data_IF_910265769643
#
_entry.id   IF_910265769643
#
_cell.length_a   1.000
_cell.length_b   1.000
_cell.length_c   1.000
_cell.angle_alpha   90.00
_cell.angle_beta   90.00
_cell.angle_gamma   90.00
#
_symmetry.space_group_name_H-M   'P 1'
#
loop_
_entity.id
_entity.type
_entity.pdbx_description
1 polymer ?
#
# COMPACT_ATOMS: atom_id res chain seq x y z
N UNK A 1 -22.71 14.88 15.63
CA UNK A 1 -22.21 13.73 14.96
C UNK A 1 -23.19 12.82 14.82
N UNK A 2 -23.57 12.43 13.62
CA UNK A 2 -24.63 11.29 13.46
C UNK A 2 -24.30 10.04 13.80
N UNK A 3 -25.09 9.22 14.78
CA UNK A 3 -24.69 7.85 15.25
C UNK A 3 -25.14 7.11 14.28
N UNK A 4 -24.40 6.54 13.52
CA UNK A 4 -24.47 5.17 12.70
C UNK A 4 -25.03 4.01 13.13
N UNK A 5 -26.55 4.31 13.28
CA UNK A 5 -26.74 2.61 13.46
C UNK A 5 -26.36 1.29 12.89
N UNK A 6 -25.40 0.64 13.96
CA UNK A 6 -24.88 -0.77 13.37
C UNK A 6 -26.13 -1.45 13.72
N UNK A 7 -26.28 -2.14 12.26
CA UNK A 7 -27.53 -3.23 11.80
C UNK A 7 -26.65 -4.72 12.66
N UNK A 8 -27.28 -4.91 13.77
CA UNK A 8 -26.16 -6.08 14.35
C UNK A 8 -27.59 -7.57 14.62
N UNK A 9 -27.03 -8.54 14.65
CA UNK A 9 -27.69 -10.11 14.60
C UNK A 9 -27.63 -10.11 16.19
N UNK A 10 -28.77 -10.55 16.84
CA UNK A 10 -28.78 -11.19 17.95
C UNK A 10 -28.51 -12.85 17.55
N UNK A 11 -27.05 -13.46 18.23
CA UNK A 11 -26.85 -14.67 18.66
C UNK A 11 -26.86 -15.23 20.15
N UNK A 12 -27.52 -16.39 20.13
CA UNK A 12 -27.81 -16.94 21.44
C UNK A 12 -26.88 -18.14 21.97
N UNK A 13 -26.04 -17.73 22.40
CA UNK A 13 -24.99 -18.91 23.00
C UNK A 13 -25.30 -19.51 24.21
N UNK A 14 -24.47 -20.72 24.66
CA UNK A 14 -24.79 -21.19 26.19
C UNK A 14 -24.12 -20.32 26.98
N UNK A 15 -23.86 -19.53 27.29
CA UNK A 15 -23.19 -18.31 28.47
C UNK A 15 -24.13 -16.95 28.59
N UNK A 16 -25.13 -16.85 26.60
CA UNK A 16 -25.60 -15.85 26.90
C UNK A 16 -26.07 -14.91 25.65
N UNK A 17 -26.36 -14.02 25.20
CA UNK A 17 -26.93 -13.31 24.31
C UNK A 17 -25.87 -12.08 23.69
N UNK A 18 -25.34 -12.64 22.80
CA UNK A 18 -24.36 -11.56 21.84
C UNK A 18 -24.89 -10.92 21.05
N UNK A 19 -24.02 -10.13 20.54
CA UNK A 19 -24.11 -9.15 19.44
C UNK A 19 -23.17 -9.45 17.81
N UNK A 20 -23.68 -10.07 17.02
CA UNK A 20 -22.91 -10.53 16.30
C UNK A 20 -23.11 -8.27 15.10
N UNK A 21 -21.73 -8.26 14.49
CA UNK A 21 -21.65 -7.35 13.47
C UNK A 21 -21.21 -8.18 12.15
N UNK A 22 -21.60 -7.48 11.26
CA UNK A 22 -21.46 -7.84 9.87
C UNK A 22 -20.25 -7.75 9.61
N UNK A 23 -19.17 -6.25 10.13
CA UNK A 23 -17.75 -6.42 9.95
C UNK A 23 -17.32 -5.70 11.13
N UNK A 24 -16.02 -5.94 11.30
CA UNK A 24 -15.14 -5.47 12.75
C UNK A 24 -13.95 -4.54 12.32
N UNK A 25 -14.07 -3.66 12.56
CA UNK A 25 -12.83 -3.02 12.56
C UNK A 25 -11.53 -3.10 13.76
N UNK A 26 -10.05 -4.18 13.09
CA UNK A 26 -9.18 -4.43 14.52
C UNK A 26 -7.72 -4.10 13.84
N UNK A 27 -7.55 -3.03 14.10
CA UNK A 27 -5.87 -2.44 14.28
C UNK A 27 -5.58 -2.02 12.88
N UNK A 28 -6.63 -1.74 12.32
CA UNK A 28 -6.31 -0.82 11.07
C UNK A 28 -7.61 -2.00 9.86
N UNK A 29 -7.75 -3.56 9.82
CA UNK A 29 -8.02 -3.95 9.13
C UNK A 29 -9.79 -4.05 9.46
N UNK A 30 -10.12 -5.02 8.52
CA UNK A 30 -11.43 -5.54 8.28
C UNK A 30 -11.79 -6.84 8.82
N UNK A 31 -11.68 -7.04 9.80
CA UNK A 31 -12.50 -8.31 9.60
C UNK A 31 -13.81 -9.05 9.17
N UNK A 32 -14.13 -9.56 8.32
CA UNK A 32 -14.97 -10.19 7.76
C UNK A 32 -15.71 -11.55 8.88
N UNK A 33 -16.82 -11.65 8.72
CA UNK A 33 -17.83 -12.49 9.89
C UNK A 33 -17.62 -14.06 9.17
N UNK A 34 -16.89 -14.34 7.66
CA UNK A 34 -16.91 -15.11 7.41
C UNK A 34 -15.67 -15.94 6.90
N UNK A 35 -14.77 -15.53 7.98
CA UNK A 35 -12.71 -15.34 8.27
C UNK A 35 -12.26 -15.48 6.74
N UNK A 36 -12.96 -14.60 5.44
CA UNK A 36 -12.18 -14.32 4.44
C UNK A 36 -11.42 -13.11 4.47
N UNK A 37 -10.10 -12.76 4.33
CA UNK A 37 -9.38 -11.85 4.47
C UNK A 37 -9.63 -10.52 3.06
N UNK A 38 -10.57 -10.73 2.15
CA UNK A 38 -10.37 -10.31 0.60
C UNK A 38 -11.13 -8.90 0.91
N UNK A 39 -11.65 -8.39 1.84
CA UNK A 39 -12.24 -7.00 2.04
C UNK A 39 -10.73 -6.53 2.73
N UNK A 40 -10.52 -7.14 3.91
CA UNK A 40 -9.01 -6.23 4.27
C UNK A 40 -7.80 -6.40 3.86
N UNK A 41 -7.67 -7.01 2.36
CA UNK A 41 -6.84 -6.55 1.12
C UNK A 41 -7.04 -5.82 0.57
N UNK A 42 -8.27 -5.56 0.22
CA UNK A 42 -8.42 -4.60 -1.01
C UNK A 42 -8.10 -3.53 0.00
N UNK A 43 -9.37 -3.02 0.95
CA UNK A 43 -9.18 -1.74 1.49
C UNK A 43 -7.45 -1.57 2.08
N UNK A 44 -6.96 -2.25 2.17
CA UNK A 44 -5.30 -1.70 2.84
C UNK A 44 -4.51 -1.92 1.05
N UNK A 45 -4.80 -2.64 0.09
CA UNK A 45 -4.07 -1.81 -0.97
C UNK A 45 -4.62 -0.62 -1.67
N UNK A 46 -5.62 -0.52 -1.81
CA UNK A 46 -6.49 0.77 -2.09
C UNK A 46 -5.70 1.94 -1.04
N UNK A 47 -5.50 2.18 -0.10
CA UNK A 47 -5.21 2.80 1.14
C UNK A 47 -3.59 3.08 0.99
N UNK A 48 -2.62 1.98 0.70
CA UNK A 48 -1.16 2.06 0.15
C UNK A 48 -1.42 2.78 -1.06
N UNK A 49 -1.84 2.40 -2.05
CA UNK A 49 -2.15 2.97 -3.67
C UNK A 49 -2.29 4.47 -3.21
N UNK A 50 -3.24 5.16 -2.65
CA UNK A 50 -3.48 6.30 -2.41
C UNK A 50 -2.92 7.22 -1.60
N UNK A 51 -1.66 6.44 -0.40
CA UNK A 51 -1.02 6.92 0.29
C UNK A 51 0.53 6.94 -0.23
N UNK A 52 0.69 6.38 -1.02
CA UNK A 52 1.87 6.44 -1.87
C UNK A 52 1.82 7.78 -3.07
N UNK A 53 0.78 7.85 -3.78
CA UNK A 53 0.14 8.87 -3.95
C UNK A 53 0.05 9.98 -3.89
N UNK A 54 -0.11 10.03 -2.37
CA UNK A 54 0.47 11.74 -1.87
C UNK A 54 1.36 11.41 -1.37
N UNK A 55 2.49 11.12 -1.22
CA UNK A 55 3.66 11.26 -0.79
C UNK A 55 4.64 11.35 -2.20
N UNK A 56 4.01 10.89 -3.34
CA UNK A 56 4.29 11.40 -4.54
C UNK A 56 4.85 12.59 -4.91
N UNK A 57 3.98 13.69 -4.56
CA UNK A 57 3.74 15.15 -4.64
C UNK A 57 4.88 15.48 -4.32
N UNK A 58 4.86 15.28 -3.13
CA UNK A 58 6.35 15.77 -1.84
C UNK A 58 7.87 15.74 -2.64
N UNK A 59 7.68 14.75 -3.19
CA UNK A 59 9.08 14.43 -3.93
C UNK A 59 9.39 14.69 -5.04
N UNK A 60 8.54 15.74 -5.60
CA UNK A 60 8.44 16.51 -6.81
C UNK A 60 9.37 17.97 -6.18
N UNK A 61 9.03 18.14 -4.64
CA UNK A 61 9.76 19.46 -4.49
C UNK A 61 11.09 19.15 -4.53
N UNK A 62 11.95 20.47 -4.77
CA UNK A 62 12.89 20.95 -4.56
C UNK A 62 13.89 21.28 -2.95
N UNK A 63 12.93 21.09 -2.15
CA UNK A 63 13.36 21.36 -0.41
C UNK A 63 13.60 20.50 -0.11
N UNK A 64 13.38 18.87 -0.43
CA UNK A 64 14.39 17.56 -0.17
C UNK A 64 14.99 17.54 -0.66
N UNK A 65 16.24 16.94 -0.37
CA UNK A 65 17.82 16.65 -0.92
C UNK A 65 17.86 15.02 -1.58
N UNK A 66 17.92 14.61 -2.13
CA UNK A 66 18.24 13.04 -3.34
C UNK A 66 18.03 12.62 -2.19
N UNK A 67 19.47 12.38 -1.36
CA UNK A 67 20.12 11.82 -0.66
C UNK A 67 18.91 11.40 0.82
N UNK A 68 18.18 12.28 1.68
CA UNK A 68 16.39 12.43 1.93
C UNK A 68 15.87 11.60 1.33
N UNK A 69 15.57 11.87 -0.05
CA UNK A 69 14.51 11.27 -0.63
C UNK A 69 15.22 9.71 -0.83
N UNK A 70 16.15 9.45 -0.80
CA UNK A 70 16.58 7.59 -1.38
C UNK A 70 16.54 7.10 0.65
N UNK A 71 16.61 7.58 1.54
CA UNK A 71 16.61 6.92 2.53
C UNK A 71 15.39 6.90 3.00
N UNK A 72 14.22 7.58 2.86
CA UNK A 72 12.91 8.00 3.02
C UNK A 72 12.50 7.08 2.68
N UNK A 73 13.00 6.65 1.15
CA UNK A 73 12.22 5.81 0.49
C UNK A 73 12.80 3.85 1.01
N UNK A 74 13.72 3.83 0.99
CA UNK A 74 14.38 2.91 1.93
C UNK A 74 13.69 2.19 3.40
N UNK A 75 13.61 3.45 3.94
CA UNK A 75 13.07 3.12 5.78
C UNK A 75 11.31 3.23 5.59
N UNK A 76 10.73 3.65 4.94
CA UNK A 76 9.59 4.02 5.23
C UNK A 76 8.88 3.18 4.20
N UNK A 77 9.00 3.47 2.54
CA UNK A 77 7.91 3.36 1.12
C UNK A 77 8.52 1.98 1.23
N UNK A 78 9.29 1.61 1.01
CA UNK A 78 10.29 0.22 0.38
C UNK A 78 9.22 -1.09 1.50
N UNK A 79 9.56 -0.86 2.92
CA UNK A 79 9.35 -1.94 3.77
C UNK A 79 7.43 -1.67 3.44
N UNK A 80 6.55 -0.78 3.57
CA UNK A 80 5.56 -0.63 3.65
C UNK A 80 5.12 -1.40 2.31
N UNK A 81 5.38 -1.04 1.07
CA UNK A 81 4.99 -1.50 0.06
C UNK A 81 4.88 -2.87 -0.27
N UNK A 82 6.25 -3.59 0.50
CA UNK A 82 6.53 -5.34 0.95
C UNK A 82 5.46 -6.07 1.50
N UNK A 83 5.50 -5.10 2.73
CA UNK A 83 4.41 -6.14 3.43
C UNK A 83 2.86 -5.38 2.89
N UNK A 84 2.43 -4.48 2.02
CA UNK A 84 1.46 -4.90 1.25
C UNK A 84 1.31 -5.42 0.16
N UNK A 85 2.29 -6.07 -0.39
CA UNK A 85 2.28 -6.96 -1.48
C UNK A 85 2.16 -8.22 -0.79
N UNK A 86 3.00 -8.49 0.37
CA UNK A 86 2.83 -9.78 0.85
C UNK A 86 1.75 -10.39 1.35
N UNK A 87 0.65 -9.38 2.14
CA UNK A 87 -0.93 -9.82 2.72
C UNK A 87 -1.76 -9.93 1.22
N UNK A 88 -1.08 -9.68 0.02
CA UNK A 88 -2.16 -9.29 -0.86
C UNK A 88 -2.26 -10.98 -1.57
N UNK A 89 -3.34 -11.96 -1.45
CA UNK A 89 -3.37 -12.41 -1.58
C UNK A 89 -3.67 -12.88 -3.64
N UNK A 90 -2.79 -14.61 -4.30
CA UNK A 90 -3.05 -14.06 -5.91
C UNK A 90 -4.02 -13.66 -6.45
N UNK A 91 -5.20 -13.93 -5.57
CA UNK A 91 -6.37 -13.07 -6.47
C UNK A 91 -6.34 -11.76 -6.95
N UNK A 92 -5.94 -11.04 -6.25
CA UNK A 92 -5.77 -9.52 -6.08
C UNK A 92 -4.32 -9.19 -6.86
N UNK A 93 -4.40 -9.39 -8.21
CA UNK A 93 -3.35 -9.11 -8.93
C UNK A 93 -3.25 -7.49 -9.45
N UNK A 94 -4.26 -7.07 -9.89
CA UNK A 94 -4.77 -5.82 -10.29
C UNK A 94 -4.28 -4.51 -9.17
N UNK A 95 -4.14 -5.08 -8.36
CA UNK A 95 -3.72 -4.08 -7.13
C UNK A 95 -2.17 -4.11 -6.81
N UNK A 96 -1.78 -5.55 -6.77
CA UNK A 96 -0.07 -6.03 -6.66
C UNK A 96 0.19 -4.72 -7.99
N UNK A 97 -0.22 -4.88 -9.39
CA UNK A 97 -0.13 -4.35 -10.10
C UNK A 97 -0.16 -2.63 -10.09
N UNK A 98 -1.01 -2.02 -9.48
CA UNK A 98 -1.12 -0.76 -9.30
C UNK A 98 0.14 0.10 -7.69
N UNK A 99 0.21 -0.96 -6.81
CA UNK A 99 0.96 -0.68 -5.98
C UNK A 99 2.28 -0.63 -6.69
N UNK A 100 2.65 -1.53 -7.30
CA UNK A 100 4.11 -1.80 -8.61
C UNK A 100 4.23 -0.04 -9.38
N UNK A 101 3.10 0.14 -10.11
CA UNK A 101 2.99 1.36 -10.89
C UNK A 101 2.89 2.84 -10.21
N UNK A 102 2.81 3.12 -8.52
CA UNK A 102 2.87 3.95 -7.86
C UNK A 102 4.09 4.33 -7.08
N UNK A 103 4.63 2.69 -6.92
CA UNK A 103 5.93 3.12 -6.05
C UNK A 103 6.82 3.29 -7.36
N UNK A 104 6.95 2.72 -8.77
CA UNK A 104 7.67 3.13 -9.92
C UNK A 104 7.98 4.65 -10.07
N UNK A 105 6.81 5.11 -10.24
CA UNK A 105 6.56 7.01 -9.48
C UNK A 105 7.67 7.37 -8.95
N UNK A 106 7.12 6.94 -7.30
CA UNK A 106 8.33 7.21 -6.79
C UNK A 106 9.77 7.24 -7.13
N UNK A 107 10.16 6.30 -7.69
CA UNK A 107 11.43 5.68 -7.62
C UNK A 107 12.25 6.85 -8.99
N UNK A 108 11.13 7.07 -9.50
CA UNK A 108 11.47 7.70 -10.84
C UNK A 108 11.62 9.33 -10.79
N UNK A 109 11.12 9.49 -9.58
CA UNK A 109 11.70 11.10 -8.87
C UNK A 109 12.44 11.62 -7.88
N UNK A 110 13.58 10.09 -7.47
CA UNK A 110 14.73 10.13 -6.40
C UNK A 110 15.73 10.34 -7.23
N UNK A 111 16.26 9.61 -8.49
CA UNK A 111 17.60 9.36 -8.71
C UNK A 111 17.20 10.79 -9.78
N UNK A 112 19.00 10.99 -10.08
CA UNK A 112 19.18 12.29 -10.93
C UNK A 112 19.39 11.79 -12.07
N UNK A 113 18.52 12.38 -13.36
CA UNK A 113 18.36 12.12 -14.46
C UNK A 113 19.67 12.44 -15.48
N UNK A 114 20.78 11.55 -14.74
CA UNK A 114 22.44 11.62 -15.48
C UNK A 114 22.45 11.00 -17.06
N UNK A 115 22.42 11.94 -17.64
CA UNK A 115 23.01 11.74 -18.91
C UNK A 115 24.07 12.99 -19.31
N UNK A 116 25.41 12.47 -20.07
CA UNK A 116 26.29 13.77 -19.63
C UNK A 116 25.85 14.76 -21.48
N UNK A 117 24.45 14.37 -21.67
CA UNK A 117 23.85 15.29 -22.99
C UNK A 117 22.39 15.86 -22.46
N UNK A 118 22.28 15.57 -21.03
CA UNK A 118 20.99 16.32 -20.38
C UNK A 118 19.83 15.40 -19.65
N UNK A 119 18.67 16.01 -19.40
CA UNK A 119 17.93 14.99 -18.97
C UNK A 119 16.92 14.35 -19.66
N UNK A 120 16.86 12.71 -19.60
CA UNK A 120 16.17 11.64 -20.13
C UNK A 120 15.37 11.11 -18.60
N UNK A 121 13.86 10.97 -19.07
CA UNK A 121 13.26 9.98 -18.93
C UNK A 121 14.00 8.21 -18.66
N UNK A 122 13.97 7.76 -17.30
CA UNK A 122 14.15 6.33 -16.84
C UNK A 122 13.58 5.40 -17.74
N UNK A 123 13.79 4.56 -18.57
CA UNK A 123 13.68 3.66 -19.14
C UNK A 123 12.69 2.47 -18.14
N UNK A 124 11.60 1.85 -18.50
CA UNK A 124 11.26 0.92 -17.37
C UNK A 124 11.58 -0.11 -16.80
N UNK A 125 12.90 -0.83 -17.42
CA UNK A 125 13.97 -1.58 -17.21
C UNK A 125 14.87 -1.54 -16.51
N UNK A 126 14.83 0.12 -16.10
CA UNK A 126 16.02 0.44 -15.52
C UNK A 126 15.32 0.85 -13.66
N UNK A 127 13.97 1.03 -13.95
CA UNK A 127 13.47 1.33 -12.88
C UNK A 127 13.17 -0.08 -11.78
N UNK A 128 12.84 -0.66 -12.47
CA UNK A 128 12.23 -2.24 -12.04
C UNK A 128 13.16 -2.98 -11.07
N UNK A 129 14.66 -2.46 -11.57
CA UNK A 129 15.68 -3.34 -10.96
C UNK A 129 16.23 -2.81 -9.50
N UNK A 130 15.48 -1.51 -9.31
CA UNK A 130 15.56 -0.72 -7.88
C UNK A 130 14.20 -0.90 -7.14
N UNK A 131 12.73 -1.40 -8.09
CA UNK A 131 11.84 -1.54 -6.91
C UNK A 131 11.36 -2.92 -7.50
N UNK A 132 12.03 -3.75 -7.13
CA UNK A 132 11.83 -5.05 -7.94
C UNK A 132 11.74 -5.70 -6.05
N UNK A 133 10.23 -5.85 -5.58
CA UNK A 133 9.61 -6.19 -4.55
C UNK A 133 9.83 -7.73 -4.83
N UNK A 134 9.73 -8.35 -6.09
CA UNK A 134 10.19 -9.38 -5.78
C UNK A 134 11.64 -10.30 -6.21
N UNK A 135 12.50 -9.30 -5.96
CA UNK A 135 14.06 -9.67 -5.85
C UNK A 135 14.49 -9.39 -4.57
N UNK A 136 13.02 -8.91 -3.36
CA UNK A 136 13.63 -8.49 -1.79
C UNK A 136 13.31 -9.52 -1.32
N UNK A 137 12.48 -10.70 -1.24
CA UNK A 137 12.29 -12.08 -0.89
C UNK A 137 13.18 -12.68 -1.02
N UNK A 138 14.43 -12.47 -1.59
CA UNK A 138 15.34 -14.00 -1.79
C UNK A 138 16.43 -13.65 -0.47
#
# INVERSE_FOLDING_TARGET
MTTKHITTQKLITQYGTINKVNHFKYLGEIIEPTGTERLAQKTTGAQNEESIWEIANIYNKKCLSINTKVRHYTTVIKPEVLYASETLNLNCRGVLENIKKAERKIVRKIPPKTHREGYRLQSHTVTERYSNIEADFQ
#
